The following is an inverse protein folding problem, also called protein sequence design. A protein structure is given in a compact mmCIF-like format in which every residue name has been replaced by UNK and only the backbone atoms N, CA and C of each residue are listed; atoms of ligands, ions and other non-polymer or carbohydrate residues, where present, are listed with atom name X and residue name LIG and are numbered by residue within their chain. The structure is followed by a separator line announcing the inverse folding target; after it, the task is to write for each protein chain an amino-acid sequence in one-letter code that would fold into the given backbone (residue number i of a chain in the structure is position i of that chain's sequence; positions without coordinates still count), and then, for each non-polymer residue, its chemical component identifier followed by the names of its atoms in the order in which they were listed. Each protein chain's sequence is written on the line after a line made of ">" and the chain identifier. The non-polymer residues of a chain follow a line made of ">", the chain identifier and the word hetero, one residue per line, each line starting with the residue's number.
data_IF_810504610873
#
_entry.id   IF_810504610873
#
_cell.length_a   1.000
_cell.length_b   1.000
_cell.length_c   1.000
_cell.angle_alpha   90.00
_cell.angle_beta   90.00
_cell.angle_gamma   90.00
#
_symmetry.space_group_name_H-M   'P 1'
#
loop_
_entity.id
_entity.type
_entity.pdbx_description
1 polymer ?
#
# COMPACT_ATOMS: atom_id res chain seq x y z
N UNK A 1 -5.56 -3.94 9.66
CA UNK A 1 -5.45 -2.73 10.75
C UNK A 1 -4.08 -2.09 10.46
N UNK A 2 -4.06 -1.26 9.68
CA UNK A 2 -2.70 -0.24 10.03
C UNK A 2 -2.73 0.82 10.72
N UNK A 3 -1.55 1.13 11.75
CA UNK A 3 -1.79 2.44 12.71
C UNK A 3 -0.16 2.82 12.43
N UNK A 4 -0.22 4.44 12.71
CA UNK A 4 0.72 5.05 12.72
C UNK A 4 0.56 5.96 13.42
N UNK A 5 1.26 6.18 14.50
CA UNK A 5 1.04 7.34 15.56
C UNK A 5 -0.52 7.16 15.84
N UNK A 6 -0.99 8.54 15.40
CA UNK A 6 -2.64 8.94 16.13
C UNK A 6 -3.82 8.07 14.80
N UNK A 7 -2.52 8.22 13.61
CA UNK A 7 -3.93 7.28 12.50
C UNK A 7 -3.89 5.78 12.49
N UNK A 8 -5.35 5.44 12.54
CA UNK A 8 -5.53 4.15 12.35
C UNK A 8 -6.32 3.69 10.86
N UNK A 9 -6.12 3.01 10.23
CA UNK A 9 -6.28 2.61 8.77
C UNK A 9 -7.53 1.02 8.94
N UNK A 10 -8.41 0.75 8.52
CA UNK A 10 -9.38 -0.61 8.67
C UNK A 10 -9.51 -0.88 6.60
N UNK A 11 -8.94 -2.43 6.51
CA UNK A 11 -9.04 -2.56 5.17
C UNK A 11 -10.10 -3.26 5.21
N UNK A 12 -11.83 -3.59 4.90
CA UNK A 12 -12.75 -3.95 5.08
C UNK A 12 -13.40 -4.72 3.94
N UNK A 13 -14.09 -5.99 4.18
CA UNK A 13 -14.45 -6.19 2.62
C UNK A 13 -15.72 -5.52 2.27
N UNK A 14 -16.52 -5.21 3.29
CA UNK A 14 -18.19 -4.69 2.89
C UNK A 14 -17.62 -3.10 3.53
N UNK A 15 -18.41 -2.27 2.91
CA UNK A 15 -19.11 -0.83 3.10
C UNK A 15 -19.87 -0.75 4.62
N UNK A 16 -20.66 -1.68 5.21
CA UNK A 16 -21.23 -1.94 5.98
C UNK A 16 -20.44 -1.94 7.26
N UNK A 17 -19.52 -2.88 7.23
CA UNK A 17 -18.04 -2.83 8.39
C UNK A 17 -17.54 -1.43 8.52
N UNK A 18 -17.49 -0.94 7.84
CA UNK A 18 -16.95 0.38 7.50
C UNK A 18 -17.43 1.44 8.16
N UNK A 19 -19.08 1.14 8.08
CA UNK A 19 -19.54 2.13 8.38
C UNK A 19 -20.01 2.07 9.98
N UNK A 20 -20.08 0.87 10.35
CA UNK A 20 -20.16 0.13 11.91
C UNK A 20 -18.78 0.84 12.86
N UNK A 21 -18.37 0.30 12.09
CA UNK A 21 -16.46 0.92 12.73
C UNK A 21 -16.88 2.73 12.92
N UNK A 22 -17.07 2.94 12.02
CA UNK A 22 -17.35 4.81 12.03
C UNK A 22 -17.98 4.91 12.99
N UNK A 23 -19.07 4.11 13.27
CA UNK A 23 -20.09 4.85 13.93
C UNK A 23 -20.18 4.32 15.56
N UNK A 24 -19.56 2.67 16.17
CA UNK A 24 -19.05 2.79 17.30
C UNK A 24 -17.59 3.46 17.85
N UNK A 25 -16.76 3.72 16.92
CA UNK A 25 -15.64 3.98 17.50
C UNK A 25 -15.07 5.05 18.12
N UNK A 26 -16.09 6.12 18.07
CA UNK A 26 -16.04 7.28 18.72
C UNK A 26 -16.33 7.37 20.56
N UNK A 27 -17.25 6.06 20.44
CA UNK A 27 -18.24 6.11 21.54
C UNK A 27 -16.81 4.85 22.69
N UNK A 28 -16.26 4.26 21.58
CA UNK A 28 -15.53 3.08 21.91
C UNK A 28 -14.26 3.83 22.65
N UNK A 29 -13.63 5.04 21.94
CA UNK A 29 -12.62 5.66 22.11
C UNK A 29 -12.41 6.72 23.51
N UNK A 30 -13.70 7.39 23.78
CA UNK A 30 -14.27 7.87 24.56
C UNK A 30 -13.78 7.83 26.22
N UNK A 31 -13.65 6.11 26.12
CA UNK A 31 -13.77 5.02 27.36
C UNK A 31 -12.14 5.22 27.60
N UNK A 32 -11.16 5.71 26.78
CA UNK A 32 -10.16 6.09 27.13
C UNK A 32 -8.97 7.63 27.08
N UNK A 33 -10.99 8.40 27.20
CA UNK A 33 -10.83 10.13 26.87
C UNK A 33 -10.09 10.49 25.97
N UNK A 34 -9.88 9.50 24.68
CA UNK A 34 -10.02 10.22 23.20
C UNK A 34 -11.33 10.38 22.64
N UNK A 35 -10.76 11.55 21.78
CA UNK A 35 -11.74 12.05 20.65
C UNK A 35 -10.99 11.76 19.04
N UNK A 36 -11.93 10.81 18.53
CA UNK A 36 -12.02 10.49 17.22
C UNK A 36 -11.96 12.05 16.13
N UNK A 37 -10.88 12.37 14.92
CA UNK A 37 -11.50 13.29 14.22
C UNK A 37 -12.22 13.03 12.81
N UNK A 38 -13.54 13.10 13.06
CA UNK A 38 -14.63 12.77 12.07
C UNK A 38 -14.60 13.06 11.40
N UNK A 39 -13.87 14.37 10.56
CA UNK A 39 -13.93 15.22 9.61
C UNK A 39 -12.36 14.80 8.76
N UNK A 40 -11.83 14.44 9.29
CA UNK A 40 -9.99 13.24 9.09
C UNK A 40 -10.08 12.10 8.56
N UNK A 41 -11.84 11.84 8.89
CA UNK A 41 -12.06 10.45 8.55
C UNK A 41 -12.37 9.90 7.11
N UNK A 42 -11.37 8.95 6.45
CA UNK A 42 -11.69 8.80 4.84
C UNK A 42 -12.19 7.56 4.60
N UNK A 43 -13.01 7.44 3.84
CA UNK A 43 -13.22 6.35 2.79
C UNK A 43 -12.65 5.94 1.51
N UNK A 44 -12.09 4.56 1.10
CA UNK A 44 -11.42 4.56 -0.02
C UNK A 44 -12.14 2.92 -0.30
N UNK A 45 -12.60 3.00 -1.90
CA UNK A 45 -12.81 1.90 -2.14
C UNK A 45 -11.75 1.16 -3.12
N UNK A 46 -11.69 -0.04 -2.70
CA UNK A 46 -10.70 -0.42 -3.38
C UNK A 46 -11.03 -1.65 -4.72
N UNK A 47 -11.28 -0.74 -5.85
CA UNK A 47 -12.28 -1.92 -6.86
C UNK A 47 -11.29 -2.23 -7.89
N UNK A 48 -11.28 -2.91 -8.86
CA UNK A 48 -10.84 -3.10 -10.04
C UNK A 48 -12.07 -2.37 -10.97
N UNK A 49 -11.65 -1.35 -11.57
CA UNK A 49 -12.51 -1.52 -12.82
C UNK A 49 -13.12 -2.26 -13.27
N UNK A 50 -14.13 -2.72 -14.07
CA UNK A 50 -14.28 -4.08 -15.11
C UNK A 50 -14.05 -3.23 -16.87
N UNK A 51 -14.11 -2.18 -17.00
CA UNK A 51 -14.21 -1.57 -18.20
C UNK A 51 -12.61 -0.79 -18.26
N UNK A 52 -11.65 -1.04 -17.23
CA UNK A 52 -10.69 -0.35 -17.07
C UNK A 52 -9.44 -0.85 -18.86
N UNK A 53 -9.24 0.42 -19.18
CA UNK A 53 -8.45 0.13 -20.34
C UNK A 53 -6.99 0.00 -20.23
N UNK A 54 -6.25 -0.70 -21.13
CA UNK A 54 -5.17 -1.49 -21.36
C UNK A 54 -3.85 -0.57 -19.76
N UNK A 55 -3.95 0.57 -20.16
CA UNK A 55 -2.96 1.64 -19.50
C UNK A 55 -2.85 1.55 -18.38
N UNK A 56 -1.79 1.78 -17.65
CA UNK A 56 -2.26 2.72 -16.35
C UNK A 56 -2.54 3.83 -16.12
N UNK A 57 -2.40 4.62 -17.26
CA UNK A 57 -2.64 6.27 -16.81
C UNK A 57 -4.65 6.55 -17.47
N UNK A 58 -4.87 5.58 -18.13
CA UNK A 58 -5.99 5.62 -18.32
C UNK A 58 -6.89 5.20 -17.47
N UNK A 59 -6.22 4.16 -16.79
CA UNK A 59 -7.13 3.24 -15.59
C UNK A 59 -7.13 3.91 -14.32
N UNK A 60 -6.27 4.70 -14.16
CA UNK A 60 -6.03 6.34 -12.99
C UNK A 60 -6.91 6.73 -13.26
N UNK A 61 -7.95 7.06 -14.30
CA UNK A 61 -9.50 7.87 -14.23
C UNK A 61 -10.68 7.25 -13.56
N UNK A 62 -10.65 5.85 -13.60
CA UNK A 62 -11.96 4.88 -13.70
C UNK A 62 -11.55 4.40 -11.89
N UNK A 63 -10.58 4.44 -11.94
CA UNK A 63 -9.79 3.41 -10.34
C UNK A 63 -8.86 4.59 -9.33
N UNK A 64 -10.28 5.31 -8.77
CA UNK A 64 -9.74 6.43 -7.84
C UNK A 64 -8.49 6.40 -6.93
N UNK A 65 -8.79 5.15 -6.39
CA UNK A 65 -7.65 4.46 -5.11
C UNK A 65 -6.17 4.23 -5.84
N UNK A 66 -6.32 4.29 -6.86
CA UNK A 66 -4.68 4.31 -7.42
C UNK A 66 -3.95 6.19 -7.45
N UNK A 67 -4.98 6.96 -7.09
CA UNK A 67 -3.96 8.23 -7.00
C UNK A 67 -4.57 8.76 -5.71
N UNK A 68 -5.16 8.05 -4.74
CA UNK A 68 -5.47 8.36 -3.13
C UNK A 68 -4.35 7.86 -2.33
N UNK A 69 -3.61 8.71 -1.43
CA UNK A 69 -1.99 8.86 -1.26
C UNK A 69 -2.63 8.66 0.56
N UNK A 70 -2.21 7.28 0.80
CA UNK A 70 -2.38 7.32 2.93
C UNK A 70 -1.34 7.60 3.32
N UNK A 71 -1.49 7.39 4.55
CA UNK A 71 -0.07 7.93 5.17
C UNK A 71 0.69 6.64 5.06
N UNK A 72 0.78 5.70 5.51
CA UNK A 72 1.46 4.58 4.81
C UNK A 72 2.21 4.62 3.50
N UNK A 73 1.34 5.25 2.29
CA UNK A 73 2.27 5.07 1.07
C UNK A 73 2.87 6.57 0.84
N UNK A 74 2.66 7.50 2.32
CA UNK A 74 3.56 8.59 1.94
C UNK A 74 5.14 8.00 2.57
N UNK A 75 4.87 7.69 3.92
CA UNK A 75 6.17 7.09 4.77
C UNK A 75 6.88 6.58 4.14
N UNK A 76 8.06 6.50 3.60
CA UNK A 76 9.08 5.17 3.18
C UNK A 76 8.36 4.45 1.38
N UNK A 77 7.61 4.61 0.87
CA UNK A 77 7.26 3.80 -0.01
C UNK A 77 8.55 4.63 -1.28
N UNK A 78 8.89 5.83 -1.61
CA UNK A 78 10.60 5.79 -2.24
C UNK A 78 11.62 5.03 -1.95
N UNK A 79 11.63 4.81 -0.76
CA UNK A 79 12.92 4.27 0.05
C UNK A 79 12.20 2.76 0.26
N UNK A 80 11.41 2.04 0.06
CA UNK A 80 11.08 1.11 0.34
C UNK A 80 11.23 0.38 -1.32
N UNK A 81 10.64 0.95 -2.42
CA UNK A 81 10.92 0.67 -3.89
C UNK A 81 12.21 0.90 -4.10
N UNK A 82 13.34 1.98 -3.54
CA UNK A 82 14.55 2.05 -4.10
C UNK A 82 15.28 0.89 -3.11
N UNK A 83 15.05 0.44 -1.81
CA UNK A 83 15.37 -0.57 -1.26
C UNK A 83 15.56 -2.24 -2.08
N UNK A 84 13.70 -2.47 -2.39
CA UNK A 84 13.78 -3.69 -2.85
C UNK A 84 14.19 -3.44 -4.67
N UNK A 85 14.61 -2.41 -5.33
CA UNK A 85 15.00 -2.41 -6.83
C UNK A 85 16.68 -2.81 -6.26
N UNK A 86 17.46 -2.10 -5.41
CA UNK A 86 18.77 -2.21 -4.88
C UNK A 86 19.62 -3.86 -4.54
N UNK A 87 18.12 -4.85 -3.52
CA UNK A 87 18.53 -6.16 -3.28
C UNK A 87 18.37 -6.78 -4.40
N UNK A 88 17.65 -6.28 -5.22
CA UNK A 88 17.12 -7.02 -6.64
C UNK A 88 18.27 -7.40 -7.61
N UNK A 89 18.60 -6.25 -7.39
CA UNK A 89 20.20 -6.19 -7.98
C UNK A 89 21.36 -6.84 -8.11
N UNK A 90 21.27 -6.69 -6.42
CA UNK A 90 22.18 -7.37 -5.61
C UNK A 90 22.61 -9.28 -5.89
N UNK A 91 21.07 -9.39 -6.06
CA UNK A 91 20.71 -11.00 -5.86
C UNK A 91 20.90 -11.15 -7.24
N UNK A 92 20.54 -10.54 -8.57
CA UNK A 92 21.05 -10.89 -9.70
C UNK A 92 22.56 -10.78 -9.91
N UNK A 93 23.42 -10.02 -9.41
CA UNK A 93 24.47 -9.77 -9.64
C UNK A 93 25.37 -11.06 -8.59
N UNK A 94 25.14 -11.58 -7.81
CA UNK A 94 25.38 -12.68 -6.98
C UNK A 94 25.47 -14.10 -7.96
N UNK A 95 24.08 -14.11 -8.66
CA UNK A 95 23.72 -14.72 -9.52
C UNK A 95 25.03 -15.06 -10.65
N UNK A 96 24.95 -13.50 -11.39
CA UNK A 96 26.04 -14.06 -12.00
C UNK A 96 27.07 -13.99 -12.21
N UNK A 97 27.90 -13.81 -11.03
CA UNK A 97 29.35 -14.12 -10.33
C UNK A 97 29.75 -15.65 -10.50
N UNK A 98 28.25 -16.71 -10.33
CA UNK A 98 27.78 -18.05 -10.65
C UNK A 98 28.09 -18.78 -12.01
N UNK A 99 27.53 -17.60 -12.94
CA UNK A 99 27.28 -18.12 -13.76
C UNK A 99 28.43 -18.24 -15.23
N UNK A 100 29.22 -17.14 -14.68
CA UNK A 100 30.58 -16.51 -15.54
C UNK A 100 31.45 -16.63 -15.00
N UNK A 101 31.87 -17.91 -13.91
CA UNK A 101 32.88 -18.76 -13.04
C UNK A 101 33.21 -19.84 -14.43
N UNK A 102 32.24 -20.68 -15.08
CA UNK A 102 32.16 -21.79 -15.59
C UNK A 102 32.21 -21.53 -17.11
N UNK A 103 32.55 -20.30 -17.98
CA UNK A 103 33.25 -20.47 -19.12
C UNK A 103 34.89 -20.88 -18.82
N UNK A 104 34.81 -22.17 -19.33
CA UNK A 104 36.16 -23.01 -19.37
C UNK A 104 37.03 -23.13 -20.64
N UNK A 105 38.38 -23.28 -20.44
CA UNK A 105 38.86 -22.34 -21.90
C UNK A 105 38.85 -23.17 -22.76
N UNK A 106 38.33 -22.78 -24.19
CA UNK A 106 38.55 -24.22 -25.26
C UNK A 106 40.07 -24.43 -25.73
N UNK A 107 40.11 -25.69 -25.11
CA UNK A 107 41.35 -26.09 -25.96
C UNK A 107 41.18 -26.45 -27.37
#
# INVERSE_FOLDING_TARGET
>A
MIVYADDADFVCQSAEIATLIETEAPAVLAKWSLQMNTSKTEHTSVHRSPTAQSNRITRAKDEDWRITRKLGSLLGDAEDVSRRKNLATAALHRMWKFGSGHRRPRK
#
